data_IF_783242815278
#
_entry.id   IF_783242815278
#
_cell.length_a   1.000
_cell.length_b   1.000
_cell.length_c   1.000
_cell.angle_alpha   90.00
_cell.angle_beta   90.00
_cell.angle_gamma   90.00
#
_symmetry.space_group_name_H-M   'P 1'
#
loop_
_entity.id
_entity.type
_entity.pdbx_description
1 polymer ?
#
# COMPACT_ATOMS: atom_id res chain seq x y z
N UNK A 1 2.87 -12.82 -27.53
CA UNK A 1 3.50 -11.73 -28.07
C UNK A 1 3.52 -11.30 -27.06
N UNK A 2 4.47 -10.52 -26.32
CA UNK A 2 4.41 -10.02 -25.17
C UNK A 2 4.06 -7.93 -25.74
N UNK A 3 3.12 -7.57 -25.26
CA UNK A 3 2.49 -6.62 -25.62
C UNK A 3 3.35 -4.91 -24.83
N UNK A 4 3.87 -5.25 -23.13
CA UNK A 4 4.33 -4.59 -22.63
C UNK A 4 5.41 -4.03 -22.91
N UNK A 5 6.30 -5.17 -23.07
CA UNK A 5 7.99 -4.30 -23.34
C UNK A 5 8.32 -4.13 -24.75
N UNK A 6 9.21 -3.20 -24.87
CA UNK A 6 9.80 -3.00 -26.23
C UNK A 6 11.23 -4.16 -26.30
N UNK A 7 11.06 -4.77 -27.49
CA UNK A 7 12.07 -5.78 -27.96
C UNK A 7 12.79 -5.55 -28.93
N UNK A 8 14.07 -5.66 -28.79
CA UNK A 8 14.66 -5.65 -29.85
C UNK A 8 14.70 -6.72 -31.13
N UNK A 9 14.72 -6.16 -31.91
CA UNK A 9 15.19 -6.77 -32.93
C UNK A 9 16.15 -8.22 -33.44
N UNK A 10 17.17 -7.26 -32.89
CA UNK A 10 18.48 -7.90 -33.13
C UNK A 10 18.57 -8.66 -31.34
N UNK A 11 19.31 -10.20 -31.94
CA UNK A 11 19.69 -11.27 -30.83
C UNK A 11 20.66 -10.94 -29.86
N UNK A 12 21.49 -10.32 -30.61
CA UNK A 12 22.53 -9.42 -29.86
C UNK A 12 22.85 -8.33 -29.13
N UNK A 13 22.10 -7.86 -28.03
CA UNK A 13 21.83 -6.89 -27.86
C UNK A 13 23.06 -6.26 -26.60
N UNK A 14 23.81 -5.24 -26.75
CA UNK A 14 24.80 -4.76 -25.77
C UNK A 14 24.23 -4.82 -24.44
N UNK A 15 24.87 -5.07 -23.28
CA UNK A 15 24.68 -5.28 -21.85
C UNK A 15 23.78 -3.83 -21.48
N UNK A 16 24.25 -3.08 -21.88
CA UNK A 16 23.59 -1.50 -21.85
C UNK A 16 22.05 -0.60 -22.77
N UNK A 17 22.02 -1.98 -23.68
CA UNK A 17 20.48 -1.77 -24.06
C UNK A 17 19.62 -1.55 -23.54
N UNK A 18 18.86 -0.66 -23.47
CA UNK A 18 17.10 -0.77 -22.34
C UNK A 18 16.06 -1.54 -22.88
N UNK A 19 16.54 -2.06 -24.47
CA UNK A 19 15.64 -3.02 -24.99
C UNK A 19 15.90 -4.46 -24.25
N UNK A 20 14.12 -5.26 -24.67
CA UNK A 20 14.65 -7.10 -24.06
C UNK A 20 14.70 -7.61 -25.37
N UNK A 21 15.80 -8.82 -24.95
CA UNK A 21 16.00 -10.04 -26.26
C UNK A 21 14.61 -10.25 -26.42
N UNK A 22 14.57 -10.21 -28.29
CA UNK A 22 13.56 -11.10 -28.79
C UNK A 22 13.44 -12.59 -28.00
N UNK A 23 12.88 -13.23 -27.28
CA UNK A 23 12.71 -14.75 -26.97
C UNK A 23 12.40 -15.53 -28.00
N UNK A 24 12.25 -15.20 -29.69
CA UNK A 24 11.36 -15.96 -30.05
C UNK A 24 10.24 -16.93 -29.99
N UNK A 25 9.99 -17.58 -30.80
CA UNK A 25 8.70 -18.34 -30.54
C UNK A 25 8.62 -19.84 -29.68
N UNK A 26 9.92 -20.44 -29.34
CA UNK A 26 10.26 -21.16 -28.68
C UNK A 26 12.08 -20.75 -27.51
N UNK A 27 11.47 -21.83 -26.62
CA UNK A 27 12.66 -21.53 -25.48
C UNK A 27 13.32 -22.90 -25.25
N UNK A 28 15.09 -23.03 -24.87
CA UNK A 28 15.26 -24.09 -24.30
C UNK A 28 14.23 -24.44 -22.87
N UNK A 29 13.96 -25.40 -22.34
CA UNK A 29 13.27 -25.61 -21.49
C UNK A 29 14.05 -26.38 -20.47
N UNK A 30 14.70 -27.67 -21.18
CA UNK A 30 15.63 -28.78 -20.81
C UNK A 30 16.90 -29.02 -21.30
N UNK A 31 17.82 -29.14 -20.84
CA UNK A 31 19.37 -29.69 -21.60
C UNK A 31 18.98 -30.96 -21.39
N UNK A 32 19.10 -32.41 -22.22
CA UNK A 32 19.19 -33.48 -21.55
C UNK A 32 20.03 -34.55 -22.55
N UNK A 33 21.12 -35.11 -21.88
CA UNK A 33 22.29 -35.38 -22.65
C UNK A 33 23.66 -34.39 -21.98
N UNK A 34 24.29 -35.05 -20.77
CA UNK A 34 26.02 -34.37 -20.04
C UNK A 34 26.42 -35.79 -19.56
N UNK A 35 26.59 -36.81 -20.05
CA UNK A 35 27.46 -38.00 -19.72
C UNK A 35 28.38 -37.72 -20.20
N UNK A 36 29.33 -37.38 -18.94
CA UNK A 36 30.94 -37.57 -19.40
C UNK A 36 31.31 -39.03 -19.51
N UNK A 37 30.88 -39.55 -20.88
CA UNK A 37 31.57 -41.00 -21.21
C UNK A 37 32.58 -40.40 -21.28
N UNK A 38 33.90 -40.53 -21.14
CA UNK A 38 35.71 -40.63 -21.41
C UNK A 38 35.69 -42.28 -21.94
N UNK A 39 35.64 -42.14 -23.50
CA UNK A 39 36.78 -43.33 -23.96
C UNK A 39 37.79 -43.22 -24.01
N UNK A 40 38.82 -44.33 -23.65
CA UNK A 40 39.59 -44.73 -23.24
C UNK A 40 40.96 -43.86 -24.23
N UNK A 41 40.75 -43.37 -25.31
CA UNK A 41 41.15 -42.43 -25.80
C UNK A 41 40.87 -40.69 -25.85
N UNK A 42 40.54 -40.36 -24.92
CA UNK A 42 40.33 -38.90 -24.85
C UNK A 42 38.96 -37.74 -25.26
N UNK A 43 38.62 -38.70 -26.32
CA UNK A 43 37.57 -37.94 -27.15
C UNK A 43 36.63 -37.50 -26.39
N UNK A 44 36.15 -36.23 -26.49
CA UNK A 44 35.22 -35.65 -25.21
C UNK A 44 33.96 -35.49 -26.54
N UNK A 45 33.30 -35.94 -27.17
CA UNK A 45 31.62 -36.00 -27.72
C UNK A 45 30.79 -35.85 -26.82
N UNK A 46 30.65 -34.22 -26.68
CA UNK A 46 29.32 -33.81 -25.31
C UNK A 46 28.07 -33.53 -26.27
N UNK A 47 27.16 -34.50 -26.69
CA UNK A 47 26.28 -34.18 -27.46
C UNK A 47 24.93 -34.04 -26.36
N UNK A 48 24.54 -32.35 -26.49
CA UNK A 48 23.53 -32.40 -25.68
C UNK A 48 21.87 -32.04 -26.48
N UNK A 49 21.26 -32.83 -26.17
CA UNK A 49 19.37 -32.47 -26.68
C UNK A 49 19.13 -31.61 -25.77
N UNK A 50 18.55 -30.29 -26.76
CA UNK A 50 17.48 -29.62 -26.29
C UNK A 50 16.46 -29.86 -26.49
N UNK A 51 15.32 -29.35 -25.45
CA UNK A 51 14.49 -29.83 -25.09
C UNK A 51 13.78 -28.90 -25.04
N UNK A 52 12.38 -28.34 -26.44
CA UNK A 52 12.30 -26.83 -26.35
C UNK A 52 11.07 -26.79 -25.93
N UNK A 53 10.03 -25.43 -25.67
CA UNK A 53 8.95 -25.24 -25.14
C UNK A 53 8.83 -23.72 -25.80
N UNK A 54 7.07 -23.39 -26.14
CA UNK A 54 6.36 -22.32 -26.67
C UNK A 54 6.83 -20.91 -25.54
N UNK A 55 7.42 -19.93 -26.15
CA UNK A 55 7.13 -18.98 -25.18
C UNK A 55 6.51 -18.13 -25.17
N UNK A 56 6.09 -18.16 -23.39
CA UNK A 56 5.21 -17.50 -22.85
C UNK A 56 5.32 -16.14 -22.70
N UNK A 57 3.92 -15.61 -22.02
CA UNK A 57 4.06 -13.99 -21.97
C UNK A 57 4.51 -13.66 -20.87
N UNK A 58 4.70 -14.64 -20.09
CA UNK A 58 5.81 -14.74 -18.56
C UNK A 58 7.11 -14.96 -18.56
N UNK A 59 7.68 -15.27 -19.64
CA UNK A 59 8.87 -15.55 -19.97
C UNK A 59 9.58 -13.79 -20.11
N UNK A 60 9.01 -13.04 -20.73
CA UNK A 60 9.22 -11.80 -20.92
C UNK A 60 9.01 -10.77 -19.91
N UNK A 61 8.28 -11.35 -18.73
CA UNK A 61 8.28 -10.49 -17.28
C UNK A 61 9.72 -11.10 -16.66
N UNK A 62 10.17 -12.48 -17.00
CA UNK A 62 11.06 -12.77 -15.99
C UNK A 62 12.60 -12.21 -16.80
N UNK A 63 12.48 -12.18 -17.70
CA UNK A 63 13.65 -11.45 -18.95
C UNK A 63 13.38 -9.88 -18.26
N UNK A 64 12.71 -9.67 -17.74
CA UNK A 64 12.39 -7.81 -17.85
C UNK A 64 13.01 -7.78 -16.35
N UNK A 65 12.87 -8.82 -15.19
CA UNK A 65 12.80 -8.75 -14.15
C UNK A 65 14.13 -9.35 -13.47
N UNK A 66 14.80 -9.93 -14.80
CA UNK A 66 16.50 -10.54 -15.05
C UNK A 66 17.33 -9.09 -15.11
N UNK A 67 17.23 -8.08 -16.23
CA UNK A 67 17.51 -7.12 -16.55
C UNK A 67 17.57 -5.95 -15.42
N UNK A 68 16.16 -5.75 -14.75
CA UNK A 68 16.57 -4.84 -13.93
C UNK A 68 17.55 -5.34 -12.69
N UNK A 69 17.65 -6.52 -12.43
CA UNK A 69 18.11 -7.19 -11.08
C UNK A 69 20.21 -7.19 -12.06
N UNK A 70 20.78 -7.02 -12.92
CA UNK A 70 21.75 -7.09 -13.60
C UNK A 70 21.84 -5.45 -14.08
N UNK A 71 21.06 -4.96 -14.06
CA UNK A 71 21.59 -3.69 -14.67
C UNK A 71 22.45 -2.93 -13.23
N UNK A 72 23.15 -2.12 -14.11
CA UNK A 72 24.01 -1.37 -13.76
C UNK A 72 24.82 0.01 -14.58
N UNK A 73 24.44 1.41 -13.66
CA UNK A 73 24.56 1.53 -12.13
C UNK A 73 23.36 1.05 -11.66
N UNK A 74 22.91 0.60 -10.35
CA UNK A 74 21.62 0.29 -9.61
C UNK A 74 20.66 1.29 -9.93
N UNK A 75 21.37 2.76 -9.56
CA UNK A 75 20.49 4.08 -9.50
C UNK A 75 20.03 4.61 -10.95
N UNK A 76 20.20 3.88 -12.10
CA UNK A 76 19.72 4.05 -12.79
C UNK A 76 18.68 3.24 -13.44
N UNK A 77 18.46 2.43 -12.29
CA UNK A 77 17.27 1.00 -13.08
C UNK A 77 16.22 2.01 -13.11
N UNK A 78 15.10 2.95 -12.82
CA UNK A 78 14.31 3.86 -13.64
C UNK A 78 14.17 4.39 -14.94
N UNK A 79 15.80 4.36 -15.66
CA UNK A 79 15.82 4.42 -17.13
C UNK A 79 15.54 3.33 -17.65
N UNK A 80 15.67 2.06 -17.46
CA UNK A 80 15.03 0.72 -17.85
C UNK A 80 13.34 0.70 -18.00
N UNK A 81 12.97 1.07 -16.87
CA UNK A 81 11.26 1.05 -16.81
C UNK A 81 10.74 2.25 -17.72
N UNK A 82 11.16 3.31 -17.31
CA UNK A 82 10.56 4.41 -18.20
C UNK A 82 10.96 4.39 -19.66
N UNK A 83 12.10 3.65 -19.98
CA UNK A 83 12.25 3.21 -21.82
C UNK A 83 11.39 2.34 -22.14
N UNK A 84 10.92 1.40 -21.20
CA UNK A 84 9.54 0.22 -22.06
C UNK A 84 8.28 1.04 -21.81
N UNK A 85 7.99 1.98 -20.63
CA UNK A 85 7.05 2.62 -20.26
C UNK A 85 6.64 3.52 -21.56
N UNK A 86 7.31 4.12 -22.06
CA UNK A 86 7.50 5.35 -23.26
C UNK A 86 7.20 4.70 -24.29
N UNK A 87 7.74 2.89 -24.48
CA UNK A 87 6.92 2.50 -26.22
C UNK A 87 6.05 1.87 -25.88
N UNK A 88 5.67 1.72 -24.19
CA UNK A 88 4.21 0.93 -24.30
C UNK A 88 3.13 2.21 -24.81
N UNK A 89 3.28 2.97 -24.09
CA UNK A 89 2.76 4.37 -23.81
C UNK A 89 2.52 4.75 -25.43
N UNK A 90 3.68 5.13 -26.11
CA UNK A 90 3.23 5.88 -27.84
C UNK A 90 2.88 4.07 -28.54
N UNK A 91 2.59 3.22 -28.48
CA UNK A 91 1.76 2.51 -29.05
C UNK A 91 0.80 1.89 -28.54
N UNK A 92 0.26 2.14 -27.24
CA UNK A 92 -1.08 2.28 -26.85
C UNK A 92 -1.23 3.83 -25.89
N UNK A 93 -2.13 4.34 -26.64
CA UNK A 93 -2.24 6.30 -26.12
C UNK A 93 -2.80 5.74 -24.68
N UNK A 94 -4.10 5.33 -24.58
CA UNK A 94 -4.54 5.09 -23.44
C UNK A 94 -4.13 4.35 -22.23
N UNK A 95 -3.25 2.86 -22.67
CA UNK A 95 -2.73 2.17 -21.78
C UNK A 95 -2.09 2.17 -20.96
N UNK A 96 -1.28 3.50 -20.79
CA UNK A 96 -0.27 3.44 -19.81
C UNK A 96 -0.60 3.42 -18.06
N UNK A 97 -2.32 3.54 -17.95
CA UNK A 97 -2.74 2.57 -16.75
C UNK A 97 -2.53 1.10 -16.31
N UNK A 98 -2.47 0.55 -17.48
CA UNK A 98 -2.20 -0.88 -17.93
C UNK A 98 -1.24 -1.64 -17.52
N UNK A 99 -0.17 -0.88 -18.13
CA UNK A 99 1.68 -0.98 -18.05
C UNK A 99 1.88 -1.13 -16.51
N UNK A 100 1.43 0.47 -15.89
CA UNK A 100 1.52 0.29 -14.68
C UNK A 100 1.02 -0.29 -13.16
N UNK A 101 -0.32 -0.81 -13.81
CA UNK A 101 -1.07 -2.22 -13.03
C UNK A 101 -0.06 -3.55 -13.20
N UNK A 102 0.34 -3.46 -14.47
CA UNK A 102 1.77 -4.81 -14.56
C UNK A 102 2.19 -4.95 -13.88
N UNK A 103 2.84 -3.84 -13.90
CA UNK A 103 4.63 -3.69 -13.29
C UNK A 103 4.47 -3.40 -11.84
N UNK A 104 3.35 -3.14 -11.22
CA UNK A 104 3.06 -3.00 -9.48
C UNK A 104 1.94 -4.55 -9.44
N UNK A 105 1.68 -5.27 -9.80
CA UNK A 105 0.87 -6.64 -9.49
C UNK A 105 1.75 -7.51 -9.83
N UNK A 106 2.66 -7.84 -10.72
CA UNK A 106 3.65 -9.04 -11.47
C UNK A 106 4.64 -8.68 -11.32
N UNK A 107 5.33 -7.25 -11.72
CA UNK A 107 7.02 -7.51 -11.58
C UNK A 107 7.37 -6.89 -10.02
N UNK A 108 6.55 -6.03 -9.58
CA UNK A 108 7.25 -5.94 -8.29
C UNK A 108 7.71 -7.09 -7.23
N UNK A 109 6.48 -7.64 -6.99
CA UNK A 109 6.25 -9.21 -6.24
C UNK A 109 7.54 -10.32 -7.05
N UNK A 110 7.62 -10.42 -8.22
CA UNK A 110 8.92 -11.23 -8.82
C UNK A 110 10.41 -10.56 -8.58
N UNK A 111 10.59 -9.41 -8.75
CA UNK A 111 11.51 -8.95 -8.10
C UNK A 111 11.70 -8.90 -6.45
N UNK A 112 10.62 -8.83 -5.47
CA UNK A 112 10.88 -8.77 -4.02
C UNK A 112 11.06 -10.19 -3.98
N UNK A 113 10.08 -10.99 -4.30
CA UNK A 113 11.09 -13.24 -4.38
C UNK A 113 12.27 -13.03 -4.36
N UNK A 114 13.33 -12.44 -4.96
CA UNK A 114 14.81 -12.81 -5.41
C UNK A 114 15.59 -11.80 -3.94
N UNK A 115 16.23 -13.33 -3.54
CA UNK A 115 17.10 -12.53 -2.16
C UNK A 115 18.35 -11.69 -2.54
N UNK A 116 18.47 -10.63 -1.41
CA UNK A 116 19.84 -9.59 -2.11
C UNK A 116 19.23 -8.91 -3.24
N UNK A 117 17.92 -8.04 -3.17
CA UNK A 117 17.69 -7.33 -4.60
C UNK A 117 16.54 -6.18 -4.00
N UNK A 118 16.66 -6.35 -2.62
CA UNK A 118 15.53 -5.48 -1.99
C UNK A 118 16.04 -3.43 -2.16
N UNK A 119 17.50 -3.16 -2.41
CA UNK A 119 17.20 -1.86 -2.78
C UNK A 119 17.39 -1.57 -3.98
N UNK A 120 16.56 -2.79 -5.08
CA UNK A 120 16.25 -2.39 -6.82
C UNK A 120 14.55 -2.68 -6.44
N UNK A 121 14.10 -3.75 -5.98
CA UNK A 121 12.85 -3.45 -5.43
C UNK A 121 12.63 -1.90 -4.84
N UNK A 122 13.11 -1.67 -3.90
CA UNK A 122 12.96 -0.28 -3.50
C UNK A 122 13.01 1.03 -5.01
N UNK A 123 14.12 1.00 -5.11
CA UNK A 123 14.15 1.83 -6.68
C UNK A 123 12.87 2.35 -7.46
N UNK A 124 12.50 0.51 -7.70
CA UNK A 124 12.01 0.16 -8.66
C UNK A 124 10.35 0.51 -8.47
N UNK A 125 9.94 0.48 -6.79
CA UNK A 125 8.73 0.77 -6.21
C UNK A 125 8.68 2.20 -6.07
N UNK A 126 9.62 3.00 -6.14
CA UNK A 126 9.57 4.37 -6.49
C UNK A 126 9.27 5.35 -7.35
N UNK A 127 10.20 4.77 -8.25
CA UNK A 127 9.84 4.91 -9.82
C UNK A 127 8.00 4.95 -10.03
N UNK A 128 8.16 3.79 -9.72
CA UNK A 128 6.11 3.44 -9.85
C UNK A 128 5.16 4.13 -8.96
N UNK A 129 5.48 4.77 -7.84
CA UNK A 129 4.89 5.98 -7.19
C UNK A 129 5.42 7.07 -8.10
N UNK A 130 6.47 7.80 -8.44
CA UNK A 130 6.40 8.52 -9.52
C UNK A 130 5.21 8.58 -10.52
N UNK A 131 5.44 7.80 -11.39
CA UNK A 131 4.84 7.47 -12.52
C UNK A 131 2.98 7.07 -12.18
N UNK A 132 2.68 6.91 -11.34
CA UNK A 132 1.85 6.39 -11.07
C UNK A 132 0.83 8.01 -10.08
N UNK A 133 0.35 8.81 -10.01
CA UNK A 133 -0.19 10.15 -9.24
C UNK A 133 -1.28 9.34 -9.15
N UNK A 134 -2.18 8.75 -9.25
CA UNK A 134 -3.11 8.43 -8.84
C UNK A 134 -2.92 7.55 -7.10
N UNK A 135 -3.11 8.62 -6.32
CA UNK A 135 -3.52 8.50 -4.97
C UNK A 135 -3.48 7.11 -4.24
N UNK A 136 -2.11 6.84 -4.26
CA UNK A 136 -2.26 5.77 -2.74
C UNK A 136 -2.07 7.04 -1.91
N UNK A 137 -3.46 6.47 -1.45
CA UNK A 137 -4.11 6.77 -0.13
C UNK A 137 -3.33 5.73 0.47
N UNK A 138 -1.77 5.68 0.99
CA UNK A 138 -0.85 4.93 2.06
C UNK A 138 0.39 5.61 2.25
N UNK A 139 0.29 6.86 1.54
CA UNK A 139 1.34 7.52 2.89
C UNK A 139 1.53 8.58 1.71
N UNK A 140 0.55 9.69 1.79
CA UNK A 140 0.37 11.11 1.29
C UNK A 140 1.30 12.49 2.10
N UNK A 141 2.40 12.08 1.55
CA UNK A 141 3.19 13.38 2.02
C UNK A 141 2.53 14.65 0.44
N UNK A 142 1.22 15.01 1.12
CA UNK A 142 0.70 16.44 0.70
C UNK A 142 1.66 17.62 1.15
N UNK A 143 2.15 18.22 0.35
CA UNK A 143 2.83 19.53 0.72
C UNK A 143 0.98 19.82 0.70
N UNK A 144 0.41 20.14 1.34
CA UNK A 144 -0.91 20.86 1.72
C UNK A 144 -0.05 22.21 1.97
N UNK A 145 -0.14 23.41 1.29
CA UNK A 145 -0.50 24.52 1.45
C UNK A 145 -0.93 25.03 2.58
N UNK A 146 -0.64 24.51 4.38
CA UNK A 146 -1.06 24.62 5.57
C UNK A 146 -0.96 26.61 5.37
N UNK A 147 -2.35 27.12 4.71
CA UNK A 147 -2.65 27.99 6.15
C UNK A 147 -3.24 27.43 7.49
N UNK A 148 -2.35 27.36 8.22
CA UNK A 148 -2.15 27.01 9.62
C UNK A 148 -2.27 28.37 10.55
N UNK A 149 -3.44 28.49 10.29
CA UNK A 149 -4.34 29.38 11.47
C UNK A 149 -4.27 28.94 12.85
N UNK A 150 -3.59 28.92 13.79
CA UNK A 150 -3.39 28.69 15.06
C UNK A 150 -3.80 29.79 15.71
N UNK A 151 -5.01 28.82 16.11
CA UNK A 151 -6.26 29.76 17.40
C UNK A 151 -5.44 29.18 18.58
N UNK A 152 -5.28 29.83 19.26
CA UNK A 152 -5.00 29.32 20.74
C UNK A 152 -6.39 28.74 21.53
N UNK A 153 -6.11 27.86 22.71
CA UNK A 153 -7.70 27.76 23.44
C UNK A 153 -8.49 28.48 23.39
N UNK A 154 -9.81 28.35 22.69
CA UNK A 154 -10.95 29.07 22.27
C UNK A 154 -12.30 28.05 22.01
N UNK A 155 -12.99 27.59 23.28
CA UNK A 155 -13.88 27.19 23.73
C UNK A 155 -14.83 27.41 23.13
N UNK A 156 -14.91 28.15 21.65
CA UNK A 156 -16.58 28.79 20.96
C UNK A 156 -16.30 28.06 20.00
N UNK A 157 -17.35 27.54 19.39
CA UNK A 157 -17.65 26.90 18.04
C UNK A 157 -17.07 28.56 16.48
N UNK A 158 -16.18 28.30 16.51
CA UNK A 158 -15.57 29.38 15.50
C UNK A 158 -16.14 29.00 13.70
N UNK A 159 -17.26 29.74 12.96
CA UNK A 159 -17.25 29.06 11.66
C UNK A 159 -15.84 29.91 10.45
N UNK A 160 -15.08 29.17 10.04
CA UNK A 160 -14.49 29.92 8.75
C UNK A 160 -15.49 29.71 7.26
N UNK A 161 -15.33 31.24 6.94
CA UNK A 161 -16.01 31.00 5.62
C UNK A 161 -15.04 31.23 4.57
N UNK A 162 -14.32 30.55 3.88
CA UNK A 162 -13.43 30.31 2.59
C UNK A 162 -14.21 30.02 1.69
N UNK A 163 -14.36 31.36 1.08
CA UNK A 163 -15.43 31.10 -0.40
C UNK A 163 -14.59 30.72 -1.45
N UNK A 164 -14.24 28.74 -1.65
CA UNK A 164 -13.49 28.22 -2.26
C UNK A 164 -14.80 26.67 -3.09
N UNK A 165 -14.92 27.28 -4.21
CA UNK A 165 -15.63 25.60 -4.56
C UNK A 165 -14.30 24.39 -4.40
N UNK A 166 -15.23 23.34 -3.95
CA UNK A 166 -14.81 22.67 -3.58
C UNK A 166 -13.54 22.11 -2.34
N UNK A 167 -13.68 23.08 -1.11
CA UNK A 167 -13.11 23.04 -0.07
C UNK A 167 -13.89 22.16 0.72
N UNK A 168 -12.78 20.77 1.07
CA UNK A 168 -13.27 19.92 2.51
C UNK A 168 -13.20 20.49 3.56
N UNK A 169 -13.18 20.50 4.80
CA UNK A 169 -12.77 20.75 5.91
C UNK A 169 -12.81 19.21 6.52
N UNK A 170 -11.29 18.89 6.92
CA UNK A 170 -11.12 17.70 7.68
C UNK A 170 -10.67 18.27 9.19
N UNK A 171 -11.44 18.37 10.00
CA UNK A 171 -10.80 18.34 11.52
C UNK A 171 -9.99 17.22 11.82
N UNK A 172 -8.46 17.37 12.02
CA UNK A 172 -7.77 16.09 12.90
C UNK A 172 -8.41 16.60 13.95
N UNK A 173 -9.49 16.00 14.64
CA UNK A 173 -9.98 15.53 16.02
C UNK A 173 -8.91 14.84 16.50
N UNK A 174 -7.80 15.01 17.17
CA UNK A 174 -7.41 14.08 18.08
C UNK A 174 -7.32 13.90 19.33
N UNK A 175 -7.79 13.25 20.27
CA UNK A 175 -8.25 12.19 21.08
C UNK A 175 -7.13 12.96 22.24
N UNK A 176 -7.51 12.84 23.44
CA UNK A 176 -6.56 13.08 24.77
C UNK A 176 -6.84 11.93 25.25
N UNK A 177 -5.63 11.18 26.15
CA UNK A 177 -5.96 10.30 26.80
C UNK A 177 -7.01 10.50 27.94
N UNK A 178 -6.33 11.72 28.68
CA UNK A 178 -7.51 11.93 29.95
C UNK A 178 -8.75 12.45 29.46
N UNK A 179 -9.10 12.88 28.15
CA UNK A 179 -10.40 13.50 27.82
C UNK A 179 -11.21 12.18 27.87
N UNK A 180 -10.30 10.75 27.29
CA UNK A 180 -11.46 9.30 27.08
C UNK A 180 -11.30 8.92 28.60
N UNK A 181 -10.18 8.81 29.26
CA UNK A 181 -10.38 8.41 30.69
C UNK A 181 -11.62 9.10 31.42
N UNK A 182 -11.81 10.46 31.24
CA UNK A 182 -12.20 11.15 32.04
C UNK A 182 -14.21 10.80 31.46
N UNK A 183 -14.04 10.80 30.31
CA UNK A 183 -15.84 10.31 29.75
C UNK A 183 -16.27 8.84 30.11
N UNK A 184 -14.90 7.93 30.43
CA UNK A 184 -15.54 6.53 30.47
C UNK A 184 -15.56 6.33 32.30
N UNK A 185 -15.01 7.34 33.07
CA UNK A 185 -15.77 7.55 34.09
C UNK A 185 -16.86 8.20 34.36
N UNK A 186 -17.63 8.77 33.62
CA UNK A 186 -18.38 9.62 33.48
C UNK A 186 -20.05 8.67 33.17
N UNK A 187 -19.20 7.44 31.80
CA UNK A 187 -20.03 6.88 31.32
C UNK A 187 -20.36 5.43 32.80
N UNK A 188 -19.43 5.52 33.26
CA UNK A 188 -19.36 4.02 34.52
C UNK A 188 -20.11 4.75 35.25
N UNK A 189 -20.62 5.81 35.84
CA UNK A 189 -21.74 6.00 36.87
C UNK A 189 -23.04 6.15 35.94
N UNK A 190 -23.17 6.26 34.51
CA UNK A 190 -24.41 6.32 34.36
C UNK A 190 -24.87 5.10 34.19
N UNK A 191 -24.25 4.08 33.26
CA UNK A 191 -24.37 2.84 33.07
C UNK A 191 -25.02 1.92 34.33
N UNK A 192 -24.60 2.15 35.72
CA UNK A 192 -24.83 2.02 36.83
C UNK A 192 -26.44 1.31 37.11
N UNK A 193 -27.44 2.23 36.62
CA UNK A 193 -28.84 1.97 36.65
C UNK A 193 -29.36 1.29 35.52
N UNK A 194 -28.17 0.94 34.63
CA UNK A 194 -28.77 0.05 33.38
C UNK A 194 -28.98 -1.40 33.69
N UNK A 195 -29.50 -2.32 32.69
CA UNK A 195 -29.45 -3.79 33.00
C UNK A 195 -28.16 -4.25 33.02
N UNK A 196 -27.57 -5.74 33.74
CA UNK A 196 -26.22 -5.75 34.02
C UNK A 196 -25.71 -6.93 32.55
N UNK A 197 -26.50 -7.13 32.14
CA UNK A 197 -25.80 -7.46 30.88
C UNK A 197 -25.26 -6.57 29.83
N UNK A 198 -26.14 -5.53 29.53
CA UNK A 198 -25.66 -4.27 28.81
C UNK A 198 -24.82 -2.92 29.82
N UNK A 199 -24.31 -3.23 31.17
CA UNK A 199 -23.33 -2.82 32.04
C UNK A 199 -21.91 -3.62 31.80
N UNK A 200 -21.86 -5.01 31.56
CA UNK A 200 -21.00 -5.79 31.20
C UNK A 200 -20.63 -5.40 29.62
N UNK A 201 -21.40 -5.22 28.58
CA UNK A 201 -20.98 -5.02 27.50
C UNK A 201 -19.98 -3.75 27.24
N UNK A 202 -20.75 -2.69 28.21
CA UNK A 202 -20.24 -1.45 28.17
C UNK A 202 -18.45 -1.44 28.76
N UNK A 203 -18.24 -1.90 29.84
CA UNK A 203 -17.25 -2.74 30.84
C UNK A 203 -15.97 -3.02 29.86
N UNK A 204 -16.64 -4.42 29.24
CA UNK A 204 -15.67 -4.97 27.96
C UNK A 204 -14.85 -4.35 27.06
N UNK A 205 -16.30 -2.92 26.42
CA UNK A 205 -15.64 -2.24 25.34
C UNK A 205 -14.43 -0.93 26.14
N UNK A 206 -14.70 -0.63 27.19
CA UNK A 206 -14.26 0.43 27.76
C UNK A 206 -12.80 -0.12 28.58
N UNK A 207 -12.70 -0.85 28.90
CA UNK A 207 -11.58 -2.22 29.69
C UNK A 207 -10.81 -2.36 28.30
N UNK A 208 -11.22 -2.67 27.02
CA UNK A 208 -10.51 -2.77 25.78
C UNK A 208 -9.81 -1.66 25.09
N UNK A 209 -10.95 -0.65 25.09
CA UNK A 209 -10.05 0.99 24.68
C UNK A 209 -9.18 1.65 25.84
N UNK A 210 -8.99 1.52 27.19
CA UNK A 210 -7.90 1.33 28.17
C UNK A 210 -7.00 0.97 27.52
N UNK A 211 -6.93 -0.33 27.92
CA UNK A 211 -6.16 -1.21 27.30
C UNK A 211 -4.92 -0.71 25.95
N UNK A 212 -5.94 -1.02 24.72
CA UNK A 212 -5.68 -0.36 23.73
C UNK A 212 -4.76 1.08 23.41
N UNK A 213 -5.35 2.21 24.47
CA UNK A 213 -5.10 3.59 24.79
C UNK A 213 -3.31 3.36 25.59
N UNK A 214 -3.34 2.52 26.24
CA UNK A 214 -1.80 2.59 27.25
C UNK A 214 -0.74 1.70 26.29
N UNK A 215 -1.32 1.10 24.91
CA UNK A 215 -0.83 0.28 24.39
C UNK A 215 -0.50 1.29 23.08
N UNK A 216 -0.48 2.80 23.14
CA UNK A 216 -0.11 3.77 21.79
C UNK A 216 -1.40 3.26 20.62
N UNK A 217 -2.35 2.32 20.48
CA UNK A 217 -3.13 1.65 19.63
C UNK A 217 -4.22 2.87 19.48
N UNK A 218 -4.81 2.50 18.11
CA UNK A 218 -6.32 3.15 18.03
C UNK A 218 -7.58 2.51 18.63
N UNK A 219 -8.03 3.37 19.12
CA UNK A 219 -9.01 2.99 20.30
C UNK A 219 -11.03 3.66 18.78
N UNK A 220 -10.46 4.30 18.35
CA UNK A 220 -11.66 4.36 17.24
C UNK A 220 -12.74 3.53 16.67
N UNK A 221 -12.62 2.09 16.83
CA UNK A 221 -13.63 0.61 16.60
C UNK A 221 -14.09 0.67 18.39
N UNK A 222 -13.18 0.82 19.45
CA UNK A 222 -14.58 1.07 20.70
C UNK A 222 -15.21 2.10 20.95
N UNK A 223 -14.78 3.12 20.69
CA UNK A 223 -15.60 4.53 20.79
C UNK A 223 -16.63 4.53 20.28
N UNK A 224 -16.69 4.27 18.63
CA UNK A 224 -17.91 3.66 17.87
C UNK A 224 -18.90 2.55 18.21
N UNK A 225 -17.78 1.78 18.76
CA UNK A 225 -18.71 0.81 19.96
C UNK A 225 -19.58 1.07 20.86
N UNK A 226 -19.10 1.84 21.68
CA UNK A 226 -19.38 2.75 22.93
C UNK A 226 -20.63 3.19 22.48
N UNK A 227 -20.31 3.98 21.32
CA UNK A 227 -21.38 4.84 20.95
C UNK A 227 -22.77 4.18 20.30
N UNK A 228 -22.62 3.07 19.75
CA UNK A 228 -23.68 2.31 19.26
C UNK A 228 -24.54 1.90 20.54
N UNK A 229 -23.99 1.15 21.61
CA UNK A 229 -24.44 1.07 22.52
C UNK A 229 -25.29 1.92 23.32
N UNK A 230 -24.95 3.27 23.15
CA UNK A 230 -25.04 4.46 23.66
C UNK A 230 -26.69 4.27 23.39
N UNK A 231 -26.74 4.54 22.12
CA UNK A 231 -28.04 4.26 21.21
C UNK A 231 -29.11 3.68 20.98
N UNK A 232 -28.48 2.22 21.54
CA UNK A 232 -29.05 1.13 21.87
C UNK A 232 -30.33 1.31 23.20
N UNK A 233 -29.27 2.10 24.27
CA UNK A 233 -30.03 1.98 25.73
C UNK A 233 -30.66 2.95 25.69
N UNK A 234 -30.56 4.43 24.53
CA UNK A 234 -31.17 5.62 24.51
C UNK A 234 -29.74 6.69 25.21
N UNK A 235 -29.78 7.91 24.43
CA UNK A 235 -28.95 8.54 24.94
C UNK A 235 -29.68 9.54 26.16
N UNK A 236 -30.69 9.22 26.54
CA UNK A 236 -30.97 10.13 27.63
C UNK A 236 -30.78 9.13 29.22
N UNK A 237 -29.86 7.95 28.94
CA UNK A 237 -29.55 7.48 30.08
C UNK A 237 -28.00 8.39 30.99
N UNK A 238 -27.15 8.75 29.90
CA UNK A 238 -26.22 9.14 30.06
C UNK A 238 -26.43 10.99 30.49
N UNK A 239 -26.83 11.30 31.18
CA UNK A 239 -26.96 12.57 31.81
C UNK A 239 -25.83 13.20 32.26
N UNK A 240 -24.59 12.29 33.42
CA UNK A 240 -24.06 12.74 33.66
C UNK A 240 -22.70 13.00 32.35
N UNK A 241 -22.67 11.98 31.30
CA UNK A 241 -22.15 12.44 30.25
C UNK A 241 -22.43 13.59 29.18
N UNK A 242 -23.66 13.61 29.28
CA UNK A 242 -24.22 14.81 28.43
C UNK A 242 -24.12 15.89 28.86
N UNK A 243 -24.07 15.89 30.17
CA UNK A 243 -24.18 17.65 30.83
C UNK A 243 -22.76 17.98 31.20
N UNK A 244 -21.36 17.47 30.49
CA UNK A 244 -20.33 17.60 30.98
C UNK A 244 -19.90 17.67 29.11
N UNK A 245 -19.05 19.22 29.62
CA UNK A 245 -18.31 19.79 28.49
C UNK A 245 -17.21 18.74 27.63
N UNK A 246 -16.96 17.85 28.63
CA UNK A 246 -15.79 16.68 27.72
C UNK A 246 -16.70 15.79 26.47
N UNK A 247 -18.27 15.95 26.81
CA UNK A 247 -18.54 15.26 25.99
C UNK A 247 -18.85 15.61 24.42
N UNK A 248 -18.81 16.69 24.20
CA UNK A 248 -18.76 17.99 23.06
C UNK A 248 -16.96 17.02 22.39
N UNK A 249 -16.21 17.33 23.39
CA UNK A 249 -15.08 16.76 22.81
C UNK A 249 -14.90 15.22 22.30
N UNK A 250 -15.49 14.42 23.26
CA UNK A 250 -16.00 12.85 22.42
C UNK A 250 -16.64 12.38 21.63
N UNK A 251 -17.73 12.94 21.30
CA UNK A 251 -18.99 12.93 20.90
C UNK A 251 -18.83 12.28 19.22
N UNK A 252 -17.70 13.27 18.74
CA UNK A 252 -17.53 12.64 17.32
C UNK A 252 -16.60 11.82 17.29
N UNK A 253 -16.24 10.88 18.51
CA UNK A 253 -15.66 9.90 17.68
C UNK A 253 -16.39 8.57 18.40
N UNK A 254 -17.58 9.19 19.14
CA UNK A 254 -18.62 8.26 19.52
C UNK A 254 -19.91 7.61 18.43
N UNK A 255 -19.14 8.82 17.47
CA UNK A 255 -20.24 8.38 16.02
C UNK A 255 -22.07 8.72 16.48
N UNK A 256 -21.90 9.59 17.49
CA UNK A 256 -23.02 10.13 17.76
C UNK A 256 -23.56 11.40 16.87
N UNK A 257 -24.04 11.93 15.81
CA UNK A 257 -24.50 12.83 15.13
C UNK A 257 -25.81 13.04 15.59
#
# INVERSE_FOLDING_TARGET
>A
MNKFYDISENENLPNESLQLRNLGAQRIFAITGGRRGSDYWGTRNTESQYHYTATVPEDYDNLFVEKLNNWKPIYNLGDVAEHHYRSFVNLQPNGGTEFLKHMKYVILPKLKNRKNYEDRASLFEDWLNEKNPIKVSTDLKHEVNYNTINMGAVNAPIQFQQSSHNSTQTQHNHYKNDDVKAAFDLLSKDIQKVNEQIRNDFAMEMDYAVTQLERNRDIKPQLMNIGSLMKDVGLGTFTNLLAAPIFEVVKPFLGLQ
#
